data_IF_930933753842
#
_entry.id   IF_930933753842
#
_cell.length_a   1.000
_cell.length_b   1.000
_cell.length_c   1.000
_cell.angle_alpha   90.00
_cell.angle_beta   90.00
_cell.angle_gamma   90.00
#
_symmetry.space_group_name_H-M   'P 1'
#
loop_
_entity.id
_entity.type
_entity.pdbx_description
1 polymer ?
#
# COMPACT_ATOMS: atom_id res chain seq x y z
N UNK A 1 -13.50 5.09 -64.08
CA UNK A 1 -15.22 4.73 -63.32
C UNK A 1 -14.28 3.39 -62.03
N UNK A 2 -14.04 2.12 -62.51
CA UNK A 2 -14.02 0.95 -61.86
C UNK A 2 -12.72 1.39 -60.82
N UNK A 3 -11.32 2.08 -61.07
CA UNK A 3 -10.31 2.70 -60.62
C UNK A 3 -10.70 3.66 -59.76
N UNK A 4 -11.42 4.41 -59.96
CA UNK A 4 -11.06 5.58 -58.66
C UNK A 4 -12.52 5.14 -58.14
N UNK A 5 -13.19 3.79 -58.20
CA UNK A 5 -14.14 3.54 -56.89
C UNK A 5 -13.53 2.71 -56.16
N UNK A 6 -12.29 1.67 -56.56
CA UNK A 6 -11.57 0.86 -55.53
C UNK A 6 -10.42 2.00 -54.91
N UNK A 7 -10.23 3.18 -55.57
CA UNK A 7 -9.11 4.20 -54.74
C UNK A 7 -9.81 4.58 -53.75
N UNK A 8 -10.87 4.68 -53.58
CA UNK A 8 -11.40 5.89 -52.44
C UNK A 8 -12.53 4.47 -51.86
N UNK A 9 -12.41 3.53 -51.82
CA UNK A 9 -12.66 2.27 -50.42
C UNK A 9 -11.70 1.78 -49.91
N UNK A 10 -10.32 1.65 -51.02
CA UNK A 10 -8.64 1.57 -49.87
C UNK A 10 -8.89 3.04 -49.31
N UNK A 11 -9.48 4.19 -49.03
CA UNK A 11 -8.81 5.22 -48.57
C UNK A 11 -9.91 5.46 -47.19
N UNK A 12 -11.25 4.54 -47.46
CA UNK A 12 -11.94 4.97 -46.59
C UNK A 12 -12.17 3.14 -45.85
N UNK A 13 -11.30 2.81 -45.84
CA UNK A 13 -10.96 1.39 -45.46
C UNK A 13 -9.84 2.06 -44.38
N UNK A 14 -8.84 2.67 -44.88
CA UNK A 14 -7.86 2.79 -44.31
C UNK A 14 -8.02 3.65 -42.84
N UNK A 15 -8.91 4.73 -43.13
CA UNK A 15 -8.94 6.18 -42.07
C UNK A 15 -10.40 4.98 -40.70
N UNK A 16 -11.14 4.36 -41.21
CA UNK A 16 -11.82 3.60 -40.44
C UNK A 16 -10.69 2.66 -39.44
N UNK A 17 -9.40 2.08 -40.10
CA UNK A 17 -8.64 1.52 -39.63
C UNK A 17 -7.86 2.30 -38.71
N UNK A 18 -7.48 3.47 -38.81
CA UNK A 18 -6.69 4.47 -38.54
C UNK A 18 -7.37 4.68 -36.97
N UNK A 19 -8.71 5.25 -37.66
CA UNK A 19 -9.66 5.81 -36.41
C UNK A 19 -9.63 4.70 -35.19
N UNK A 20 -9.70 3.43 -35.57
CA UNK A 20 -9.66 1.92 -34.64
C UNK A 20 -8.32 1.91 -33.85
N UNK A 21 -7.50 1.99 -34.33
CA UNK A 21 -5.90 2.48 -33.79
C UNK A 21 -5.91 3.25 -33.11
N UNK A 22 -6.56 4.67 -33.29
CA UNK A 22 -6.62 5.80 -32.10
C UNK A 22 -7.57 5.50 -31.34
N UNK A 23 -8.75 4.58 -31.20
CA UNK A 23 -9.46 4.31 -30.17
C UNK A 23 -8.77 3.68 -29.01
N UNK A 24 -7.96 2.51 -29.64
CA UNK A 24 -7.35 1.55 -28.52
C UNK A 24 -6.32 2.01 -28.27
N UNK A 25 -5.41 3.08 -28.92
CA UNK A 25 -4.28 3.97 -28.55
C UNK A 25 -4.69 4.92 -26.94
N UNK A 26 -6.22 5.49 -27.07
CA UNK A 26 -6.51 6.35 -26.43
C UNK A 26 -6.96 5.54 -24.71
N UNK A 27 -7.79 4.38 -25.26
CA UNK A 27 -8.56 3.94 -24.27
C UNK A 27 -7.18 2.79 -23.02
N UNK A 28 -6.00 2.68 -23.76
CA UNK A 28 -4.96 1.63 -23.41
C UNK A 28 -4.64 2.84 -22.44
N UNK A 29 -4.04 4.38 -22.95
CA UNK A 29 -3.46 5.07 -22.20
C UNK A 29 -4.31 5.61 -21.19
N UNK A 30 -5.85 6.00 -21.08
CA UNK A 30 -6.81 6.30 -20.20
C UNK A 30 -6.66 4.90 -19.06
N UNK A 31 -6.80 3.47 -19.42
CA UNK A 31 -6.57 2.87 -18.10
C UNK A 31 -5.18 2.56 -17.93
N UNK A 32 -4.16 2.68 -18.49
CA UNK A 32 -2.66 2.76 -17.73
C UNK A 32 -2.59 4.04 -17.04
N UNK A 33 -3.10 5.18 -17.47
CA UNK A 33 -2.94 5.88 -16.21
C UNK A 33 -3.88 6.13 -15.38
N UNK A 34 -5.26 5.64 -15.35
CA UNK A 34 -5.67 5.06 -14.02
C UNK A 34 -4.90 4.32 -12.87
N UNK A 35 -4.36 3.78 -13.73
CA UNK A 35 -3.32 2.39 -12.36
C UNK A 35 -2.13 2.96 -12.16
N UNK A 36 -1.63 3.45 -12.77
CA UNK A 36 -0.58 4.29 -12.36
C UNK A 36 -1.41 5.54 -11.13
N UNK A 37 -1.74 6.07 -11.45
CA UNK A 37 -2.54 6.78 -10.04
C UNK A 37 -3.07 5.76 -9.20
N UNK A 38 -3.67 5.31 -9.21
CA UNK A 38 -4.05 4.02 -8.26
C UNK A 38 -3.30 3.52 -7.55
N UNK A 39 -2.25 2.82 -8.34
CA UNK A 39 -0.97 2.72 -7.30
C UNK A 39 -0.16 3.52 -6.49
N UNK A 40 0.56 5.23 -7.14
CA UNK A 40 0.55 6.30 -6.44
C UNK A 40 -0.12 6.17 -4.92
N UNK A 41 -1.51 6.63 -5.17
CA UNK A 41 -1.94 7.09 -3.89
C UNK A 41 -2.25 5.36 -3.07
N UNK A 42 -2.14 4.51 -3.30
CA UNK A 42 -1.37 3.46 -2.43
C UNK A 42 -0.15 3.55 -1.77
N UNK A 43 0.75 3.38 -2.68
CA UNK A 43 2.33 3.81 -2.36
C UNK A 43 2.18 4.70 -0.94
N UNK A 44 1.13 6.37 -1.59
CA UNK A 44 0.71 7.19 -0.51
C UNK A 44 0.56 6.93 0.88
N UNK A 45 -0.44 6.28 0.61
CA UNK A 45 -1.06 5.58 1.99
C UNK A 45 -0.07 4.56 3.11
N UNK A 46 0.95 3.67 2.11
CA UNK A 46 1.73 3.10 2.82
C UNK A 46 2.57 3.82 3.60
N UNK A 47 3.10 4.79 2.86
CA UNK A 47 4.06 5.76 3.46
C UNK A 47 4.13 6.75 4.56
N UNK A 48 2.93 7.20 4.59
CA UNK A 48 1.72 7.88 5.54
C UNK A 48 1.64 6.97 6.87
N UNK A 49 1.32 5.68 6.47
CA UNK A 49 1.20 4.80 7.42
C UNK A 49 2.66 4.28 8.37
N UNK A 50 3.62 4.22 7.56
CA UNK A 50 4.87 4.11 8.09
C UNK A 50 5.21 5.08 8.57
N UNK A 51 4.97 6.18 8.26
CA UNK A 51 5.15 7.87 8.94
C UNK A 51 4.82 7.59 10.50
N UNK A 52 3.21 7.32 10.11
CA UNK A 52 2.98 7.43 11.53
C UNK A 52 2.91 6.00 12.61
N UNK A 53 3.60 4.86 12.12
CA UNK A 53 3.88 4.39 13.02
C UNK A 53 5.30 4.35 13.49
N UNK A 54 6.07 5.05 12.77
CA UNK A 54 7.64 5.27 13.14
C UNK A 54 7.67 6.04 14.23
N UNK A 55 6.22 7.35 14.37
CA UNK A 55 5.75 8.39 15.04
C UNK A 55 5.30 7.73 16.39
N UNK A 56 4.39 6.46 16.28
CA UNK A 56 3.47 6.16 16.89
C UNK A 56 4.69 5.26 18.29
N UNK A 57 5.87 4.47 17.84
CA UNK A 57 6.12 3.62 18.71
C UNK A 57 7.61 4.60 19.38
N UNK A 58 8.27 5.25 18.40
CA UNK A 58 9.10 6.25 19.09
C UNK A 58 8.71 7.03 20.35
N UNK A 59 7.20 7.65 20.21
CA UNK A 59 6.62 8.67 21.02
C UNK A 59 6.13 7.44 22.00
N UNK A 60 5.46 6.12 22.25
CA UNK A 60 6.00 5.01 23.07
C UNK A 60 7.01 4.81 23.80
N UNK A 61 7.50 4.47 22.98
CA UNK A 61 9.28 4.39 23.55
C UNK A 61 9.49 5.49 24.81
N UNK A 62 9.37 6.51 24.10
CA UNK A 62 9.56 7.92 25.14
C UNK A 62 9.11 7.92 26.30
N UNK A 63 7.63 7.81 26.38
CA UNK A 63 6.83 7.99 26.96
C UNK A 63 7.29 6.63 27.84
N UNK A 64 7.35 5.40 27.55
CA UNK A 64 8.02 4.39 28.24
C UNK A 64 8.93 4.60 29.38
N UNK A 65 10.06 5.35 28.76
CA UNK A 65 11.67 5.66 29.25
C UNK A 65 11.24 7.01 30.72
N UNK A 66 9.96 7.77 29.97
CA UNK A 66 10.18 8.89 30.67
C UNK A 66 9.03 8.45 32.19
N UNK A 67 8.04 7.60 31.76
CA UNK A 67 7.43 6.91 33.20
C UNK A 67 8.01 6.21 33.88
N UNK A 68 8.95 5.36 32.99
CA UNK A 68 9.89 4.18 34.19
C UNK A 68 10.91 5.52 35.07
N UNK A 69 11.36 6.11 34.63
CA UNK A 69 12.15 7.09 35.45
C UNK A 69 11.72 8.14 36.60
N UNK A 70 10.39 8.66 36.27
CA UNK A 70 9.81 9.50 36.64
C UNK A 70 9.25 8.66 38.23
N UNK A 71 8.58 7.49 37.48
CA UNK A 71 7.74 6.29 39.06
C UNK A 71 9.09 6.08 39.42
N UNK A 72 10.09 5.53 39.30
CA UNK A 72 11.39 5.32 40.71
C UNK A 72 12.01 6.30 41.25
N UNK A 73 12.19 7.92 40.44
CA UNK A 73 12.90 9.27 41.20
C UNK A 73 11.65 9.16 42.17
N UNK A 74 10.09 8.82 42.17
CA UNK A 74 9.27 9.19 42.91
C UNK A 74 8.95 8.46 44.12
N UNK A 75 9.39 6.95 44.61
CA UNK A 75 10.11 6.04 45.03
C UNK A 75 11.47 6.50 45.87
N UNK A 76 12.03 7.20 45.48
CA UNK A 76 13.44 7.86 46.03
C UNK A 76 12.72 9.23 46.50
N UNK A 77 12.43 9.85 46.19
CA UNK A 77 12.20 11.17 46.68
C UNK A 77 11.05 11.65 47.70
N UNK A 78 9.56 10.75 48.08
CA UNK A 78 8.70 10.72 48.36
C UNK A 78 7.94 11.96 47.52
N UNK A 79 8.40 12.51 46.31
CA UNK A 79 7.77 13.98 45.60
C UNK A 79 6.52 13.46 44.49
N UNK A 80 5.57 14.54 44.37
CA UNK A 80 4.46 14.08 43.90
C UNK A 80 4.30 14.53 42.09
N UNK A 81 5.69 15.09 41.92
CA UNK A 81 5.59 15.98 41.18
C UNK A 81 5.73 15.33 39.83
N UNK A 82 5.75 14.01 39.16
CA UNK A 82 5.21 13.36 37.99
C UNK A 82 4.00 13.62 37.66
N UNK A 83 3.16 13.67 38.17
CA UNK A 83 1.76 13.84 37.66
C UNK A 83 1.43 14.82 37.15
N UNK A 84 2.26 16.02 36.89
CA UNK A 84 1.99 17.60 36.51
C UNK A 84 2.45 17.85 35.48
N UNK A 85 3.88 16.59 35.09
CA UNK A 85 4.70 16.58 33.98
C UNK A 85 4.02 16.69 32.78
N UNK A 86 4.34 18.40 32.10
CA UNK A 86 3.86 19.49 30.94
C UNK A 86 4.30 18.12 29.68
N UNK A 87 5.59 17.97 29.99
CA UNK A 87 6.38 16.90 28.89
C UNK A 87 5.61 15.49 28.49
N UNK A 88 5.33 15.02 29.51
CA UNK A 88 4.56 13.98 29.76
C UNK A 88 3.17 13.89 29.01
N UNK A 89 2.24 14.80 29.43
CA UNK A 89 1.48 15.22 29.05
C UNK A 89 1.17 15.40 27.09
N UNK A 90 1.93 16.35 26.77
CA UNK A 90 2.69 16.71 25.45
C UNK A 90 2.98 15.15 24.42
N UNK A 91 3.71 14.71 24.98
CA UNK A 91 3.61 13.06 24.64
C UNK A 91 2.44 12.39 24.27
N UNK A 92 1.69 11.96 25.81
CA UNK A 92 0.61 10.98 25.61
C UNK A 92 -0.12 11.76 24.89
N UNK A 93 -0.60 13.16 24.18
CA UNK A 93 -1.42 13.66 23.08
C UNK A 93 -0.50 13.24 21.69
N UNK A 94 0.39 13.35 21.80
CA UNK A 94 0.84 12.74 20.51
C UNK A 94 0.74 11.04 20.21
N UNK A 95 0.76 10.31 21.31
CA UNK A 95 0.74 9.21 21.04
C UNK A 95 -0.79 8.83 20.81
N UNK A 96 -1.83 9.61 21.54
CA UNK A 96 -3.29 9.57 21.29
C UNK A 96 -3.53 10.08 19.38
N UNK A 97 -2.93 10.92 19.38
CA UNK A 97 -2.81 11.36 17.95
C UNK A 97 -2.65 10.58 16.50
N UNK A 98 -0.99 9.76 16.77
CA UNK A 98 -0.70 8.53 16.14
C UNK A 98 -1.50 7.79 16.15
N UNK A 99 -1.84 6.72 17.26
CA UNK A 99 -3.01 5.87 17.57
C UNK A 99 -3.92 6.17 16.63
N UNK A 100 -4.51 7.15 16.73
CA UNK A 100 -6.01 7.44 15.90
C UNK A 100 -6.05 7.73 14.37
N UNK A 101 -4.80 8.48 14.01
CA UNK A 101 -4.24 8.03 12.64
C UNK A 101 -4.00 6.58 12.01
N UNK A 102 -3.54 6.48 12.61
CA UNK A 102 -3.46 4.57 12.34
C UNK A 102 -4.33 3.99 12.34
N UNK A 103 -5.50 3.98 13.23
CA UNK A 103 -6.67 3.36 13.66
C UNK A 103 -7.91 3.53 12.73
N UNK A 104 -7.82 4.60 11.93
CA UNK A 104 -8.30 5.51 11.26
C UNK A 104 -7.89 4.71 9.63
N UNK A 105 -7.25 4.49 9.42
CA UNK A 105 -6.62 3.50 8.39
C UNK A 105 -6.24 1.79 8.07
N UNK A 106 -6.70 1.59 9.31
CA UNK A 106 -6.41 -0.26 9.40
C UNK A 106 -7.96 -0.36 9.33
N UNK A 107 -7.99 -1.61 8.94
CA UNK A 107 -9.36 -2.39 8.90
C UNK A 107 -9.98 -2.83 10.07
N UNK A 108 -11.23 -2.08 10.28
CA UNK A 108 -11.94 -3.17 11.86
C UNK A 108 -11.96 -3.85 11.70
N UNK A 109 -12.38 -4.87 10.95
CA UNK A 109 -12.18 -6.54 11.10
C UNK A 109 -11.13 -7.27 11.13
N UNK A 110 -9.93 -7.28 9.76
CA UNK A 110 -9.22 -7.74 9.69
C UNK A 110 -8.19 -7.37 10.75
N UNK A 111 -8.23 -6.29 11.24
CA UNK A 111 -6.73 -5.76 12.12
C UNK A 111 -7.24 -5.70 13.71
N UNK A 112 -8.13 -5.82 14.45
CA UNK A 112 -8.68 -6.24 15.53
C UNK A 112 -7.55 -6.55 16.59
N UNK A 113 -7.18 -7.39 16.34
CA UNK A 113 -6.04 -7.50 17.47
C UNK A 113 -5.16 -6.57 17.25
N UNK A 114 -4.57 -6.11 16.65
CA UNK A 114 -3.64 -4.85 16.23
C UNK A 114 -3.90 -3.61 16.95
N UNK A 115 -5.37 -3.48 16.73
CA UNK A 115 -5.82 -2.21 17.41
C UNK A 115 -6.40 -2.29 18.80
N UNK A 116 -6.34 -3.93 19.18
CA UNK A 116 -6.27 -4.26 21.11
C UNK A 116 -5.00 -3.61 21.14
N UNK A 117 -4.27 -3.94 20.44
CA UNK A 117 -2.66 -3.93 21.48
C UNK A 117 -2.23 -2.26 21.25
N UNK A 118 -3.20 -1.80 20.13
CA UNK A 118 -2.87 0.20 19.91
C UNK A 118 -3.42 0.75 21.27
N UNK A 119 -4.48 0.01 21.81
CA UNK A 119 -5.43 0.28 22.86
C UNK A 119 -4.66 0.10 24.59
N UNK A 120 -3.99 -1.05 24.16
CA UNK A 120 -3.33 -1.27 25.49
C UNK A 120 -1.89 -0.55 25.75
N UNK A 121 -1.96 0.40 25.16
CA UNK A 121 -0.59 1.40 24.81
C UNK A 121 -0.58 2.19 26.56
N UNK A 122 -1.67 2.21 26.63
CA UNK A 122 -2.02 3.32 27.63
C UNK A 122 -2.31 2.61 29.00
N UNK A 123 -2.61 1.40 29.22
CA UNK A 123 -3.04 1.03 30.15
C UNK A 123 -1.35 0.58 30.64
N UNK A 124 -0.42 0.46 29.86
CA UNK A 124 0.98 -0.32 30.15
C UNK A 124 1.64 0.85 30.85
N UNK A 125 1.06 2.21 30.51
CA UNK A 125 2.24 3.64 30.51
C UNK A 125 1.17 3.94 32.27
N UNK A 126 0.11 3.93 32.08
CA UNK A 126 -0.78 4.14 33.25
C UNK A 126 0.04 3.20 34.82
N UNK A 127 0.03 1.77 34.17
CA UNK A 127 0.59 0.51 35.26
C UNK A 127 2.03 1.11 35.69
N UNK A 128 2.93 1.29 34.89
CA UNK A 128 4.21 1.75 35.47
C UNK A 128 3.84 2.58 36.38
N UNK A 129 3.25 4.28 36.33
CA UNK A 129 3.00 5.32 36.49
C UNK A 129 2.58 5.19 38.07
N UNK A 130 1.81 4.37 38.16
CA UNK A 130 0.69 4.09 39.71
C UNK A 130 1.77 2.07 40.15
N UNK A 131 2.16 2.17 39.86
CA UNK A 131 3.07 1.20 40.73
C UNK A 131 4.17 1.76 41.81
N UNK A 132 4.19 1.35 42.85
CA UNK A 132 4.53 1.05 44.14
C UNK A 132 5.71 0.82 44.69
N UNK A 133 6.57 -0.40 43.55
CA UNK A 133 7.58 -0.76 43.97
C UNK A 133 8.12 -0.68 42.56
N UNK A 134 9.65 -0.49 42.74
CA UNK A 134 10.67 -1.11 41.69
C UNK A 134 10.48 -2.13 40.88
N UNK A 135 9.93 -3.32 41.42
CA UNK A 135 9.88 -4.43 40.56
C UNK A 135 9.06 -4.55 39.43
N UNK A 136 7.47 -3.95 40.03
CA UNK A 136 6.46 -3.94 39.33
C UNK A 136 6.57 -2.72 38.37
N UNK A 137 7.14 -1.68 38.43
CA UNK A 137 7.66 -0.82 37.56
C UNK A 137 8.59 -0.99 36.34
N UNK A 138 9.95 -2.50 37.25
CA UNK A 138 10.42 -3.06 35.95
C UNK A 138 9.89 -3.80 35.58
N UNK A 139 9.07 -5.06 35.62
CA UNK A 139 7.97 -5.90 34.82
C UNK A 139 7.35 -4.45 33.85
N UNK A 140 6.47 -3.87 34.53
CA UNK A 140 5.56 -2.96 33.18
C UNK A 140 6.47 -2.08 32.48
N UNK A 141 7.74 -1.91 32.93
CA UNK A 141 8.54 -1.38 31.29
C UNK A 141 9.01 -2.37 30.40
N UNK A 142 9.69 -3.71 31.01
CA UNK A 142 9.72 -4.87 30.43
C UNK A 142 8.65 -5.44 29.54
N UNK A 143 7.64 -5.20 30.26
CA UNK A 143 6.00 -5.61 28.94
C UNK A 143 6.30 -4.73 28.12
N UNK A 144 5.99 -3.49 28.36
CA UNK A 144 6.05 -2.53 27.32
C UNK A 144 7.12 -1.99 25.98
N UNK A 145 8.43 -2.76 26.54
CA UNK A 145 9.03 -3.09 25.47
C UNK A 145 9.03 -4.09 24.65
N UNK A 146 8.62 -5.06 25.06
CA UNK A 146 8.36 -6.44 24.27
C UNK A 146 7.15 -6.29 23.71
N UNK A 147 5.86 -4.89 23.81
CA UNK A 147 4.88 -4.86 23.33
C UNK A 147 5.61 -3.46 21.82
N UNK A 148 6.10 -2.73 21.99
CA UNK A 148 6.50 -2.26 21.18
C UNK A 148 7.20 -3.33 20.32
N UNK A 149 8.06 -4.55 20.24
CA UNK A 149 7.93 -5.18 19.47
C UNK A 149 7.65 -6.08 18.67
N UNK A 150 6.62 -6.14 19.42
CA UNK A 150 5.17 -7.21 18.98
C UNK A 150 4.50 -6.10 18.22
N UNK A 151 4.20 -4.54 18.40
CA UNK A 151 3.53 -3.91 17.52
C UNK A 151 4.10 -3.21 16.41
N UNK A 152 6.00 -3.21 16.14
CA UNK A 152 6.45 -3.38 14.85
C UNK A 152 6.13 -4.70 14.35
N UNK A 153 6.35 -5.71 14.56
CA UNK A 153 6.15 -6.99 14.12
C UNK A 153 4.75 -7.26 12.93
N UNK A 154 3.78 -6.72 14.12
CA UNK A 154 2.64 -6.30 13.39
C UNK A 154 2.43 -5.35 12.62
N UNK A 155 2.93 -3.95 12.49
CA UNK A 155 2.42 -3.43 11.31
C UNK A 155 3.79 -4.04 10.43
N UNK A 156 4.48 -4.76 9.96
CA UNK A 156 5.06 -4.93 9.25
C UNK A 156 4.36 -6.19 8.14
N UNK A 157 3.99 -6.81 9.31
CA UNK A 157 2.80 -7.86 8.49
C UNK A 157 1.52 -7.15 7.80
N UNK A 158 1.23 -6.23 8.20
CA UNK A 158 -0.22 -5.51 7.84
C UNK A 158 0.91 -4.45 6.52
N UNK A 159 1.66 -3.81 6.59
CA UNK A 159 2.35 -2.80 5.25
C UNK A 159 2.90 -3.63 4.38
N UNK A 160 3.28 -5.24 4.71
CA UNK A 160 3.86 -6.65 3.71
C UNK A 160 2.36 -6.67 3.03
N UNK A 161 0.98 -7.18 3.60
CA UNK A 161 0.17 -7.67 3.01
C UNK A 161 -0.20 -6.69 1.92
N UNK A 162 -0.55 -5.31 2.55
CA UNK A 162 -0.95 -4.31 1.39
C UNK A 162 0.31 -4.15 0.52
N UNK A 163 1.65 -4.15 0.66
CA UNK A 163 2.60 -3.83 -0.40
C UNK A 163 1.64 -5.28 -1.82
N UNK A 164 1.86 -6.34 -0.87
CA UNK A 164 1.31 -7.33 -1.69
C UNK A 164 0.09 -7.10 -3.07
N UNK A 165 -0.82 -6.46 -2.12
CA UNK A 165 -1.65 -6.06 -2.67
C UNK A 165 -2.00 -5.06 -4.06
N UNK A 166 -0.73 -4.19 -3.64
CA UNK A 166 -0.03 -3.03 -4.86
C UNK A 166 -0.10 -3.73 -5.79
N UNK A 167 1.15 -4.45 -5.45
CA UNK A 167 1.98 -5.32 -6.57
C UNK A 167 1.15 -6.16 -7.73
N UNK A 168 0.06 -6.59 -6.92
CA UNK A 168 -1.20 -7.61 -7.82
C UNK A 168 -2.19 -6.44 -8.63
N UNK A 169 -2.19 -5.76 -8.01
CA UNK A 169 -2.83 -4.68 -8.89
C UNK A 169 -4.46 -5.04 -9.15
N UNK A 170 -4.97 -4.05 -9.26
CA UNK A 170 -6.45 -4.48 -9.50
C UNK A 170 -7.04 -5.69 -10.87
N UNK A 171 -7.81 -6.41 -10.36
CA UNK A 171 -8.31 -7.51 -10.82
C UNK A 171 -9.29 -7.03 -12.36
N UNK A 172 -9.48 -6.00 -12.76
CA UNK A 172 -9.51 -5.70 -13.88
C UNK A 172 -8.90 -4.92 -14.91
N UNK A 173 -7.40 -4.43 -13.92
CA UNK A 173 -6.77 -4.51 -15.07
C UNK A 173 -6.18 -5.84 -15.10
N UNK A 174 -5.70 -6.71 -14.51
CA UNK A 174 -4.82 -8.05 -15.18
C UNK A 174 -6.08 -8.51 -15.92
N UNK A 175 -7.01 -8.42 -15.72
CA UNK A 175 -7.94 -8.91 -17.55
C UNK A 175 -7.60 -8.04 -18.62
N UNK A 176 -7.73 -7.02 -17.97
CA UNK A 176 -7.48 -6.09 -19.32
C UNK A 176 -6.35 -5.65 -20.42
N UNK A 177 -5.13 -6.48 -19.33
CA UNK A 177 -4.00 -6.38 -20.06
C UNK A 177 -3.52 -7.76 -20.68
N UNK A 178 -4.40 -9.07 -19.77
CA UNK A 178 -4.72 -10.38 -20.61
C UNK A 178 -5.17 -10.78 -21.66
N UNK A 179 -6.12 -9.82 -21.70
CA UNK A 179 -7.14 -9.50 -22.82
C UNK A 179 -6.84 -8.98 -24.23
N UNK A 180 -5.70 -7.69 -23.95
CA UNK A 180 -4.68 -6.98 -24.33
C UNK A 180 -3.46 -7.85 -25.32
N UNK A 181 -2.91 -8.64 -24.25
CA UNK A 181 -2.20 -9.76 -24.68
C UNK A 181 -2.50 -10.68 -25.57
N UNK A 182 -3.65 -10.99 -25.58
CA UNK A 182 -4.59 -12.47 -26.16
C UNK A 182 -4.61 -11.68 -27.84
N UNK A 183 -5.50 -10.90 -27.79
CA UNK A 183 -5.26 -9.77 -28.85
C UNK A 183 -4.14 -9.27 -29.73
N UNK A 184 -3.00 -8.99 -29.19
CA UNK A 184 -1.77 -9.16 -29.85
C UNK A 184 -1.58 -10.24 -30.29
N UNK A 185 -1.37 -11.34 -29.98
CA UNK A 185 -0.92 -12.41 -30.39
C UNK A 185 -2.02 -12.79 -31.54
N UNK A 186 -3.46 -12.92 -31.20
CA UNK A 186 -4.06 -13.17 -32.74
C UNK A 186 -3.97 -12.41 -33.86
N UNK A 187 -3.35 -11.02 -33.53
CA UNK A 187 -3.06 -9.96 -34.76
C UNK A 187 -1.52 -10.48 -35.61
N UNK A 188 -0.83 -10.47 -34.06
CA UNK A 188 0.29 -11.39 -34.93
C UNK A 188 0.03 -12.15 -35.62
N UNK A 189 -0.65 -13.60 -35.11
CA UNK A 189 -0.54 -14.98 -35.95
C UNK A 189 -1.02 -14.30 -37.25
N UNK A 190 -2.81 -13.91 -37.13
CA UNK A 190 -3.12 -13.62 -38.64
C UNK A 190 -2.34 -12.81 -39.64
N UNK A 191 -1.13 -12.03 -39.37
CA UNK A 191 -0.41 -11.24 -39.93
C UNK A 191 0.53 -12.63 -40.66
N UNK A 192 1.24 -13.12 -39.97
CA UNK A 192 1.98 -14.38 -40.77
C UNK A 192 0.96 -15.04 -41.69
N UNK A 193 0.30 -15.79 -40.79
CA UNK A 193 -0.88 -16.28 -41.80
C UNK A 193 -1.06 -15.75 -43.68
N UNK A 194 -1.68 -14.35 -43.47
CA UNK A 194 -1.61 -13.82 -44.55
C UNK A 194 -0.61 -13.72 -45.20
N UNK A 195 0.66 -13.22 -44.76
CA UNK A 195 2.14 -13.44 -45.20
C UNK A 195 2.37 -15.01 -45.89
N UNK A 196 2.25 -15.63 -45.74
CA UNK A 196 2.40 -16.92 -45.83
C UNK A 196 1.30 -17.40 -46.94
N UNK A 197 0.13 -17.01 -47.16
CA UNK A 197 -0.74 -17.30 -48.20
C UNK A 197 -0.31 -16.31 -49.49
N UNK A 198 0.11 -15.24 -49.44
CA UNK A 198 0.89 -14.12 -50.42
C UNK A 198 1.87 -14.99 -50.97
N UNK A 199 3.19 -15.21 -50.15
CA UNK A 199 4.11 -16.06 -50.61
C UNK A 199 3.92 -17.18 -51.48
N UNK A 200 2.91 -18.03 -50.74
CA UNK A 200 3.25 -19.61 -51.64
C UNK A 200 2.71 -19.79 -53.08
N UNK A 201 1.83 -18.72 -53.89
CA UNK A 201 1.77 -18.56 -55.04
C UNK A 201 3.26 -18.26 -55.79
N UNK A 202 3.66 -17.28 -55.20
CA UNK A 202 5.67 -16.85 -55.90
C UNK A 202 5.93 -18.49 -55.79
N UNK A 203 6.23 -19.00 -54.35
CA UNK A 203 7.30 -20.07 -54.71
C UNK A 203 6.45 -21.97 -55.28
N UNK A 204 5.49 -21.12 -56.08
CA UNK A 204 4.65 -22.38 -56.41
C UNK A 204 5.02 -22.48 -58.11
N UNK A 205 5.22 -20.62 -58.73
CA UNK A 205 5.82 -20.69 -60.26
C UNK A 205 7.49 -21.12 -60.06
N UNK A 206 8.02 -20.96 -59.19
CA UNK A 206 9.55 -21.17 -59.01
C UNK A 206 9.65 -22.54 -59.27
N UNK A 207 8.91 -23.71 -59.15
CA UNK A 207 9.12 -25.01 -58.58
C UNK A 207 8.42 -25.51 -59.89
N UNK A 208 8.03 -24.74 -60.63
CA UNK A 208 7.12 -25.33 -61.85
C UNK A 208 8.00 -25.70 -63.18
#
# INVERSE_FOLDING_TARGET
MATELTVGVIGAVATIIAALIGIIVAVTTAVISKEQKISEFRQDWINEMRKDVASLLTTYNDCLYHVKYGALNSLIDNSISFHTDEYLKSNLFKLIQHSSSIKFRLNPESDKALIRRINNIREIIVEISTSKNEQDITNAFTKGKSDIEKLESDFHKVLKSEWERVKRGEKHFVRFRSLGEICLFAFIAVFFVVLAFVKIPELAILLS
#
